data_IF_689147915746
#
_entry.id   IF_689147915746
#
_cell.length_a   1.000
_cell.length_b   1.000
_cell.length_c   1.000
_cell.angle_alpha   90.00
_cell.angle_beta   90.00
_cell.angle_gamma   90.00
#
_symmetry.space_group_name_H-M   'P 1'
#
loop_
_entity.id
_entity.type
_entity.pdbx_description
1 polymer ?
#
# COMPACT_ATOMS: atom_id res chain seq x y z
N UNK A 1 -30.10 0.55 15.89
CA UNK A 1 -30.85 1.76 15.32
C UNK A 1 -30.34 2.24 14.35
N UNK A 2 -31.27 2.75 13.80
CA UNK A 2 -30.98 3.27 12.32
C UNK A 2 -31.55 4.99 12.67
N UNK A 3 -30.72 5.86 12.85
CA UNK A 3 -31.60 7.41 13.21
C UNK A 3 -31.56 7.48 11.82
N UNK A 4 -32.38 7.86 10.99
CA UNK A 4 -32.80 8.86 9.70
C UNK A 4 -32.83 10.15 9.83
N UNK A 5 -31.30 10.82 10.09
CA UNK A 5 -30.53 11.77 10.07
C UNK A 5 -30.67 13.11 8.80
N UNK A 6 -31.65 12.20 7.90
CA UNK A 6 -31.56 13.14 6.39
C UNK A 6 -29.79 12.87 5.46
N UNK A 7 -29.16 12.43 5.98
CA UNK A 7 -27.60 12.17 5.44
C UNK A 7 -28.18 10.75 4.30
N UNK A 8 -28.10 11.24 2.81
CA UNK A 8 -28.52 10.25 1.77
C UNK A 8 -27.13 9.72 1.08
N UNK A 9 -25.90 10.48 1.77
CA UNK A 9 -24.58 10.14 1.08
C UNK A 9 -23.77 9.96 2.04
N UNK A 10 -22.37 9.53 1.97
CA UNK A 10 -21.44 9.37 2.74
C UNK A 10 -19.90 9.75 2.17
N UNK A 11 -19.28 11.15 2.54
CA UNK A 11 -18.09 11.51 2.32
C UNK A 11 -17.06 11.41 3.03
N UNK A 12 -16.05 10.75 2.63
CA UNK A 12 -15.12 9.88 3.37
C UNK A 12 -13.58 10.38 2.41
N UNK A 13 -12.34 10.07 3.21
CA UNK A 13 -11.46 9.89 2.62
C UNK A 13 -10.52 8.72 2.89
N UNK A 14 -9.74 8.10 2.09
CA UNK A 14 -8.73 7.07 2.10
C UNK A 14 -7.63 7.01 2.02
N UNK A 15 -6.61 6.56 3.36
CA UNK A 15 -5.50 6.84 3.05
C UNK A 15 -4.53 5.48 2.92
N UNK A 16 -3.57 5.32 2.41
CA UNK A 16 -3.01 3.90 2.45
C UNK A 16 -1.49 4.46 3.05
N UNK A 17 -0.69 3.48 4.07
CA UNK A 17 0.68 3.81 4.52
C UNK A 17 1.17 2.65 3.61
N UNK A 18 2.38 3.93 2.95
CA UNK A 18 2.99 3.03 1.70
C UNK A 18 4.95 3.41 1.88
N UNK A 19 4.86 3.93 3.04
CA UNK A 19 6.30 4.79 3.59
C UNK A 19 6.54 3.17 4.15
N UNK A 20 7.98 3.68 4.64
CA UNK A 20 8.56 2.32 5.33
C UNK A 20 8.46 2.67 6.91
N UNK A 21 8.34 1.30 7.20
CA UNK A 21 8.45 0.93 9.05
C UNK A 21 6.87 0.88 9.31
N UNK A 22 6.75 1.68 10.46
CA UNK A 22 4.97 1.65 11.03
C UNK A 22 4.43 2.97 10.47
N UNK A 23 3.31 2.55 9.80
CA UNK A 23 3.03 4.26 9.96
C UNK A 23 2.48 4.61 10.78
N UNK A 24 2.60 5.94 11.32
CA UNK A 24 2.30 6.72 12.71
C UNK A 24 1.06 7.82 12.13
N UNK A 25 0.10 7.73 12.85
CA UNK A 25 -0.95 9.44 12.88
C UNK A 25 0.01 10.65 14.11
N UNK A 26 0.58 10.12 15.29
CA UNK A 26 0.75 11.07 16.04
C UNK A 26 1.02 12.35 15.33
N UNK A 27 0.83 13.84 16.07
CA UNK A 27 1.32 14.91 15.47
C UNK A 27 0.93 15.03 14.13
N UNK A 28 0.51 14.34 13.28
CA UNK A 28 -0.23 14.86 11.81
C UNK A 28 -1.18 15.87 11.65
N UNK A 29 -1.43 16.58 11.30
CA UNK A 29 -2.07 17.32 10.73
C UNK A 29 -3.10 16.38 9.80
N UNK A 30 -4.20 16.34 9.76
CA UNK A 30 -5.15 15.73 9.01
C UNK A 30 -5.56 16.36 7.32
N UNK A 31 -4.12 16.24 6.66
CA UNK A 31 -4.22 17.03 5.19
C UNK A 31 -3.40 16.18 3.87
N UNK A 32 -3.45 16.20 2.94
CA UNK A 32 -3.06 15.96 1.95
C UNK A 32 -1.74 15.92 1.82
N UNK A 33 -0.98 17.30 2.01
CA UNK A 33 0.43 17.54 2.48
C UNK A 33 1.02 16.58 3.18
N UNK A 34 0.45 16.94 4.28
CA UNK A 34 0.92 16.48 5.85
C UNK A 34 1.03 15.14 5.49
N UNK A 35 0.22 14.29 5.29
CA UNK A 35 0.17 12.73 4.96
C UNK A 35 1.01 12.53 4.11
N UNK A 36 0.63 12.89 3.06
CA UNK A 36 2.12 12.43 1.74
C UNK A 36 3.69 12.78 2.53
N UNK A 37 3.62 13.90 3.29
CA UNK A 37 5.30 14.04 3.64
C UNK A 37 5.38 12.71 4.45
N UNK A 38 4.48 12.38 5.51
CA UNK A 38 4.47 11.37 6.16
C UNK A 38 4.88 9.89 5.72
N UNK A 39 4.35 9.74 4.54
CA UNK A 39 4.50 8.13 4.18
C UNK A 39 2.98 7.63 3.48
N UNK A 40 1.99 8.94 3.76
CA UNK A 40 0.70 7.97 3.66
C UNK A 40 0.33 8.73 2.07
N UNK A 41 0.04 7.37 1.60
CA UNK A 41 -0.41 7.78 0.10
C UNK A 41 -1.91 8.26 0.13
N UNK A 42 -2.55 9.11 -0.61
CA UNK A 42 -3.77 9.58 -1.08
C UNK A 42 -4.64 7.83 -1.95
N UNK A 43 -5.25 7.73 -1.49
CA UNK A 43 -6.01 6.40 -2.34
C UNK A 43 -7.02 7.03 -3.27
N UNK A 44 -7.87 8.01 -2.51
CA UNK A 44 -9.37 8.92 -2.67
C UNK A 44 -9.75 9.68 -1.65
N UNK A 45 -10.53 10.83 -2.50
CA UNK A 45 -11.43 11.66 -1.55
C UNK A 45 -12.92 10.91 -2.38
N UNK A 46 -13.75 10.41 -1.90
CA UNK A 46 -14.90 9.66 -1.84
C UNK A 46 -16.38 11.10 -1.74
N UNK A 47 -17.20 11.54 -2.23
CA UNK A 47 -17.99 12.40 -2.19
C UNK A 47 -19.39 11.99 -2.97
N UNK A 48 -20.61 11.69 -2.03
CA UNK A 48 -21.59 11.54 -2.75
C UNK A 48 -22.09 9.83 -2.72
N UNK A 49 -21.64 8.99 -1.72
CA UNK A 49 -21.85 7.50 -2.26
C UNK A 49 -23.16 7.27 -1.45
N UNK A 50 -23.68 6.27 -2.07
CA UNK A 50 -25.11 5.83 -1.50
C UNK A 50 -24.97 5.12 -0.30
N UNK A 51 -25.70 5.12 0.63
CA UNK A 51 -25.77 4.78 2.08
C UNK A 51 -26.26 3.20 1.93
N UNK A 52 -26.14 2.54 0.91
CA UNK A 52 -26.28 0.95 0.71
C UNK A 52 -25.38 0.47 -0.04
N UNK A 53 -24.40 -0.53 0.31
CA UNK A 53 -23.82 -1.57 -1.04
C UNK A 53 -22.08 -1.39 -0.39
N UNK A 54 -22.06 -2.28 -1.52
CA UNK A 54 -20.08 -2.39 -1.38
C UNK A 54 -19.68 -0.84 -2.29
N UNK A 55 -18.16 -0.19 -1.97
CA UNK A 55 -18.08 1.15 -2.95
C UNK A 55 -16.57 0.51 -3.23
N UNK A 56 -15.89 0.35 -4.32
CA UNK A 56 -14.88 0.08 -4.55
C UNK A 56 -13.91 1.80 -4.19
N UNK A 57 -12.96 1.33 -3.23
CA UNK A 57 -12.04 2.31 -2.76
C UNK A 57 -10.88 2.50 -3.11
N UNK A 58 -10.30 1.52 -4.25
CA UNK A 58 -8.93 1.21 -4.21
C UNK A 58 -8.70 0.40 -5.32
N UNK A 59 -8.93 0.71 -6.83
CA UNK A 59 -9.25 0.97 -8.23
C UNK A 59 -6.99 0.93 -8.56
N UNK A 60 -6.49 1.18 -7.74
CA UNK A 60 -5.31 1.59 -8.20
C UNK A 60 -4.55 0.09 -7.53
N UNK A 61 -5.11 -0.78 -7.49
CA UNK A 61 -4.09 -2.03 -6.30
C UNK A 61 -2.94 -1.52 -5.64
N UNK A 62 -3.59 -0.10 -4.78
CA UNK A 62 -2.52 0.15 -3.66
C UNK A 62 -2.73 -0.85 -2.29
N UNK A 63 -1.63 -1.48 -1.69
CA UNK A 63 -1.44 -2.54 -0.66
C UNK A 63 -0.94 -1.78 0.45
N UNK A 64 -1.58 -2.01 1.57
CA UNK A 64 -0.98 -1.53 2.95
C UNK A 64 -1.42 -2.48 4.04
N UNK A 65 -0.37 -2.55 4.91
CA UNK A 65 -0.91 -2.64 6.32
C UNK A 65 -1.72 -1.52 7.55
N UNK A 66 -1.69 -0.44 6.85
CA UNK A 66 -2.23 0.63 7.82
C UNK A 66 -3.14 1.39 6.82
N UNK A 67 -4.41 1.34 7.26
CA UNK A 67 -5.34 2.25 6.33
C UNK A 67 -6.00 3.47 7.42
N UNK A 68 -6.02 4.36 6.48
CA UNK A 68 -6.60 5.40 7.14
C UNK A 68 -7.88 5.63 6.37
N UNK A 69 -8.95 5.61 7.52
CA UNK A 69 -10.49 5.80 6.64
C UNK A 69 -10.93 6.87 7.58
N UNK A 70 -11.34 8.28 7.54
CA UNK A 70 -11.72 9.15 7.96
C UNK A 70 -12.24 9.74 7.43
N UNK A 71 -13.64 10.93 7.44
CA UNK A 71 -14.36 11.88 7.24
C UNK A 71 -13.64 12.81 5.98
N UNK A 72 -14.29 13.00 4.97
CA UNK A 72 -13.76 13.95 3.73
C UNK A 72 -12.59 14.87 4.52
N UNK A 73 -11.33 15.05 3.37
CA UNK A 73 -10.59 16.02 3.70
C UNK A 73 -9.96 16.50 2.37
N UNK A 74 -11.26 16.13 1.40
CA UNK A 74 -10.95 17.09 0.30
C UNK A 74 -11.46 18.38 0.33
N UNK A 75 -12.14 18.77 -0.78
CA UNK A 75 -13.08 20.32 -0.65
C UNK A 75 -13.97 20.33 0.04
N UNK A 76 -14.16 20.73 1.11
CA UNK A 76 -15.30 21.60 2.26
C UNK A 76 -16.08 22.10 1.47
N UNK A 77 -17.84 21.57 2.01
CA UNK A 77 -18.80 22.04 1.61
C UNK A 77 -19.54 23.21 2.44
N UNK A 78 -18.58 23.16 4.01
CA UNK A 78 -19.56 23.79 4.91
C UNK A 78 -20.23 22.95 5.88
N UNK A 79 -20.78 21.73 5.20
CA UNK A 79 -21.54 20.65 5.31
C UNK A 79 -20.70 19.40 6.44
N UNK A 80 -21.77 18.94 7.30
CA UNK A 80 -20.83 18.20 8.61
C UNK A 80 -21.79 16.36 7.86
N UNK A 81 -20.73 16.11 7.53
CA UNK A 81 -20.69 14.68 7.14
C UNK A 81 -20.55 13.37 8.32
N UNK A 82 -21.23 12.29 8.34
CA UNK A 82 -20.84 11.42 8.97
C UNK A 82 -21.07 10.33 8.21
N UNK A 83 -20.02 9.18 7.78
CA UNK A 83 -20.11 7.58 7.41
C UNK A 83 -19.54 6.47 8.45
N UNK A 84 -20.73 5.48 8.24
CA UNK A 84 -21.01 4.38 9.06
C UNK A 84 -20.27 3.18 7.98
N UNK A 85 -18.62 3.07 8.80
CA UNK A 85 -18.30 1.60 7.86
C UNK A 85 -18.75 0.11 8.97
N UNK A 86 -19.51 -0.16 7.88
CA UNK A 86 -19.97 -1.35 7.98
C UNK A 86 -19.06 -2.82 8.28
N UNK A 87 -18.20 -2.92 7.05
CA UNK A 87 -16.87 -4.10 6.77
C UNK A 87 -15.83 -3.44 5.54
N UNK A 88 -14.82 -3.98 5.84
CA UNK A 88 -13.73 -3.50 4.84
C UNK A 88 -13.39 -5.22 4.37
N UNK A 89 -13.36 -5.06 2.77
CA UNK A 89 -12.62 -6.56 2.17
C UNK A 89 -11.58 -6.03 1.02
N UNK A 90 -11.15 -6.97 0.70
CA UNK A 90 -10.06 -6.80 -0.27
C UNK A 90 -8.90 -7.82 -0.52
N UNK A 91 -8.22 -8.17 -1.25
CA UNK A 91 -6.87 -8.68 -1.90
C UNK A 91 -6.01 -8.82 -0.86
N UNK A 92 -4.84 -9.53 -0.50
CA UNK A 92 -3.59 -9.02 -0.46
C UNK A 92 -2.89 -9.33 -1.16
N UNK A 93 -1.52 -8.98 -0.52
CA UNK A 93 -0.08 -9.14 -0.95
C UNK A 93 0.17 -10.31 -2.19
N UNK A 94 0.01 -10.94 -1.55
CA UNK A 94 -0.34 -12.60 -2.26
C UNK A 94 -1.06 -12.66 -3.12
N UNK A 95 -1.91 -12.02 -3.74
CA UNK A 95 -3.01 -11.82 -4.57
C UNK A 95 -2.22 -11.11 -6.17
N UNK A 96 -1.50 -9.63 -5.74
CA UNK A 96 -0.90 -8.83 -6.48
C UNK A 96 0.35 -8.66 -6.03
N UNK A 97 1.73 -9.81 -5.85
CA UNK A 97 2.76 -9.40 -5.54
C UNK A 97 3.84 -7.82 -5.75
N UNK A 98 2.91 -7.65 -7.18
CA UNK A 98 4.16 -6.47 -7.75
C UNK A 98 2.79 -5.44 -7.58
N UNK A 99 1.91 -5.14 -6.70
CA UNK A 99 1.09 -4.08 -6.41
C UNK A 99 1.57 -2.72 -5.53
N UNK A 100 1.61 -1.41 -5.67
CA UNK A 100 2.28 -0.36 -4.91
C UNK A 100 1.72 -0.59 -3.46
N UNK A 101 2.70 -0.64 -3.11
CA UNK A 101 3.10 -0.70 -1.25
C UNK A 101 3.01 -2.03 -1.10
N UNK A 102 3.44 -3.32 -1.77
CA UNK A 102 3.66 -4.39 -1.39
C UNK A 102 4.90 -4.87 -0.97
N UNK A 103 5.73 -3.96 -1.17
CA UNK A 103 7.07 -4.17 -0.41
C UNK A 103 7.96 -4.79 -1.66
N UNK A 104 7.37 -5.10 -3.20
CA UNK A 104 8.17 -5.48 -3.84
C UNK A 104 8.21 -6.86 -3.74
N UNK A 105 6.91 -7.40 -3.91
CA UNK A 105 7.41 -9.08 -4.29
C UNK A 105 7.92 -9.71 -5.42
N UNK A 106 9.05 -9.78 -5.10
CA UNK A 106 10.56 -9.64 -5.87
C UNK A 106 11.62 -9.08 -5.32
N UNK A 107 12.20 -9.74 -4.11
CA UNK A 107 13.70 -9.81 -3.64
C UNK A 107 14.28 -10.83 -4.84
N UNK A 108 14.27 -9.73 -5.51
CA UNK A 108 16.02 -10.37 -5.76
C UNK A 108 16.90 -10.13 -4.95
N UNK A 109 16.67 -11.54 -4.35
CA UNK A 109 17.78 -12.47 -3.45
C UNK A 109 19.19 -11.84 -4.30
N UNK A 110 19.86 -10.87 -4.03
CA UNK A 110 21.12 -10.92 -4.58
C UNK A 110 21.34 -12.38 -5.14
N UNK A 111 21.28 -12.71 -6.40
CA UNK A 111 22.02 -14.49 -6.54
C UNK A 111 23.15 -14.35 -5.82
N UNK A 112 23.37 -15.19 -4.86
CA UNK A 112 24.28 -14.31 -3.79
C UNK A 112 25.63 -14.63 -4.08
N UNK A 113 26.50 -14.16 -3.70
CA UNK A 113 27.92 -13.72 -4.37
C UNK A 113 28.45 -15.19 -4.23
N UNK A 114 27.94 -16.02 -3.81
CA UNK A 114 27.95 -17.71 -4.30
C UNK A 114 27.61 -18.29 -5.64
N UNK A 115 27.14 -17.63 -6.77
CA UNK A 115 26.73 -17.45 -7.88
C UNK A 115 27.91 -17.38 -8.55
N UNK A 116 28.22 -16.12 -8.62
CA UNK A 116 29.50 -15.62 -8.86
C UNK A 116 30.85 -16.33 -8.61
N UNK A 117 30.75 -17.03 -7.36
CA UNK A 117 32.00 -17.61 -6.64
C UNK A 117 31.90 -19.32 -7.09
N UNK A 118 30.66 -19.39 -7.23
CA UNK A 118 30.71 -21.20 -7.65
C UNK A 118 31.05 -20.81 -9.49
N UNK A 119 30.46 -19.81 -10.36
CA UNK A 119 31.07 -20.05 -11.40
C UNK A 119 32.82 -19.73 -11.73
N UNK A 120 33.03 -18.95 -11.03
CA UNK A 120 34.97 -18.25 -11.12
C UNK A 120 35.52 -19.45 -9.96
N UNK A 121 35.03 -20.10 -9.12
CA UNK A 121 35.53 -21.63 -8.22
C UNK A 121 35.64 -22.63 -9.59
N UNK A 122 34.55 -22.75 -10.73
CA UNK A 122 34.36 -24.19 -11.54
C UNK A 122 35.36 -22.77 -13.05
N UNK A 123 35.56 -22.55 -13.04
CA UNK A 123 36.93 -21.58 -13.75
C UNK A 123 38.16 -21.73 -13.38
N UNK A 124 38.30 -21.47 -12.57
CA UNK A 124 39.29 -21.48 -11.98
C UNK A 124 39.61 -23.38 -11.48
N UNK A 125 39.11 -24.08 -11.61
CA UNK A 125 39.08 -25.44 -11.51
C UNK A 125 39.75 -26.25 -12.74
N UNK A 126 38.97 -25.60 -13.85
CA UNK A 126 39.41 -26.15 -15.30
C UNK A 126 40.70 -25.62 -15.65
N UNK A 127 40.92 -24.32 -15.46
CA UNK A 127 42.59 -24.34 -15.64
C UNK A 127 43.34 -24.89 -14.90
N UNK A 128 43.72 -25.05 -13.98
CA UNK A 128 44.00 -25.83 -12.90
C UNK A 128 43.96 -27.65 -13.52
N UNK A 129 43.45 -28.16 -13.81
CA UNK A 129 43.46 -28.94 -14.56
C UNK A 129 44.02 -29.33 -15.92
N UNK A 130 44.39 -28.24 -16.09
CA UNK A 130 45.03 -28.35 -17.71
C UNK A 130 46.02 -27.52 -17.61
N UNK A 131 46.60 -27.39 -16.46
CA UNK A 131 47.90 -27.51 -16.35
C UNK A 131 48.77 -28.59 -15.73
N UNK A 132 47.47 -29.55 -15.29
CA UNK A 132 48.30 -30.71 -14.33
C UNK A 132 48.61 -32.09 -15.55
N UNK A 133 47.93 -31.82 -16.50
CA UNK A 133 47.89 -32.35 -17.51
C UNK A 133 49.27 -32.52 -18.65
N UNK A 134 50.27 -31.80 -18.48
CA UNK A 134 50.93 -31.36 -19.16
C UNK A 134 52.21 -31.65 -17.99
#
# INVERSE_FOLDING_TARGET
MSGNTGYGDSDFSVYAYTGAGVGTLAGLTYTDASMATAGWTLVGHHSGGSSTGWKTINDTDIYSSYWLIGANNGTNDSKKDAFKLLKVAGTTCTDNPGGNGCGGGGGQVPEPGTLLLLGAGLFGLTRTLRRSAN
#
